data_IF_460099777020
#
_entry.id   IF_460099777020
#
_cell.length_a   1.000
_cell.length_b   1.000
_cell.length_c   1.000
_cell.angle_alpha   90.00
_cell.angle_beta   90.00
_cell.angle_gamma   90.00
#
_symmetry.space_group_name_H-M   'P 1'
#
loop_
_entity.id
_entity.type
_entity.pdbx_description
1 polymer ?
#
# COMPACT_ATOMS: atom_id res chain seq x y z
N UNK A 1 -44.01 -29.26 25.24
CA UNK A 1 -45.19 -28.61 24.24
C UNK A 1 -43.86 -28.51 22.68
N UNK A 2 -43.73 -29.98 22.64
CA UNK A 2 -43.11 -29.94 21.12
C UNK A 2 -43.30 -29.62 20.03
N UNK A 3 -42.79 -28.90 19.31
CA UNK A 3 -42.85 -27.86 18.23
C UNK A 3 -41.89 -28.75 17.09
N UNK A 4 -42.11 -29.65 16.44
CA UNK A 4 -41.11 -30.15 15.00
C UNK A 4 -41.01 -29.17 14.15
N UNK A 5 -40.25 -28.95 13.35
CA UNK A 5 -39.66 -27.96 12.24
C UNK A 5 -39.59 -28.64 11.13
N UNK A 6 -40.16 -29.34 10.34
CA UNK A 6 -39.93 -29.84 9.05
C UNK A 6 -39.28 -29.19 8.12
N UNK A 7 -38.10 -29.45 7.59
CA UNK A 7 -37.43 -28.77 6.59
C UNK A 7 -37.40 -29.04 5.43
N UNK A 8 -37.43 -27.80 4.49
CA UNK A 8 -37.81 -27.91 3.06
C UNK A 8 -36.42 -28.20 2.31
N UNK A 9 -36.12 -29.29 1.64
CA UNK A 9 -34.68 -29.22 0.66
C UNK A 9 -35.00 -29.09 -0.89
N UNK A 10 -34.47 -27.56 -1.16
CA UNK A 10 -34.84 -27.51 -2.36
C UNK A 10 -33.69 -27.73 -3.68
N UNK A 11 -33.83 -28.89 -4.19
CA UNK A 11 -33.08 -29.42 -5.24
C UNK A 11 -32.72 -28.61 -6.68
N UNK A 12 -32.17 -27.91 -6.64
CA UNK A 12 -31.94 -27.40 -7.79
C UNK A 12 -31.03 -27.95 -8.79
N UNK A 13 -31.55 -28.91 -10.02
CA UNK A 13 -30.83 -29.51 -10.86
C UNK A 13 -30.34 -28.36 -11.84
N UNK A 14 -29.25 -28.70 -12.23
CA UNK A 14 -28.27 -27.39 -12.99
C UNK A 14 -28.09 -28.50 -14.43
N UNK A 15 -28.88 -28.10 -15.22
CA UNK A 15 -28.69 -29.28 -16.84
C UNK A 15 -27.41 -28.19 -17.72
N UNK A 16 -26.66 -29.39 -17.79
CA UNK A 16 -25.68 -29.15 -18.88
C UNK A 16 -26.24 -29.62 -19.97
N UNK A 17 -25.82 -27.95 -21.10
CA UNK A 17 -26.16 -27.46 -22.27
C UNK A 17 -24.76 -28.10 -23.23
N UNK A 18 -24.51 -29.03 -23.88
CA UNK A 18 -23.23 -28.89 -24.97
C UNK A 18 -23.72 -28.46 -25.86
N UNK A 19 -22.74 -27.91 -26.41
CA UNK A 19 -22.48 -26.73 -27.88
C UNK A 19 -21.20 -27.09 -28.56
N UNK A 20 -21.79 -27.87 -30.06
CA UNK A 20 -20.69 -28.65 -30.84
C UNK A 20 -19.92 -27.89 -31.16
N UNK A 21 -18.89 -28.25 -31.70
CA UNK A 21 -17.25 -27.75 -32.08
C UNK A 21 -17.35 -28.40 -34.03
N UNK A 22 -17.40 -26.85 -34.16
CA UNK A 22 -16.91 -27.18 -36.06
C UNK A 22 -15.78 -26.68 -36.16
N UNK A 23 -15.03 -27.61 -37.03
CA UNK A 23 -13.23 -27.39 -37.26
C UNK A 23 -13.58 -27.30 -38.68
N UNK A 24 -12.81 -25.85 -38.99
CA UNK A 24 -12.50 -25.59 -40.19
C UNK A 24 -11.17 -25.77 -40.25
N UNK A 25 -10.79 -26.58 -41.22
CA UNK A 25 -9.48 -26.76 -41.84
C UNK A 25 -9.22 -25.96 -42.79
N UNK A 26 -8.14 -25.25 -42.67
CA UNK A 26 -7.27 -24.50 -43.60
C UNK A 26 -6.24 -25.13 -44.24
N UNK A 27 -6.11 -25.44 -45.74
CA UNK A 27 -4.65 -25.74 -46.49
C UNK A 27 -3.64 -25.12 -46.49
N UNK A 28 -2.55 -25.73 -46.21
CA UNK A 28 -1.14 -25.49 -46.84
C UNK A 28 -1.34 -24.56 -48.60
N UNK A 29 -0.38 -23.66 -48.44
CA UNK A 29 0.31 -23.00 -49.52
C UNK A 29 1.54 -22.36 -49.32
N UNK A 30 2.42 -22.78 -50.35
CA UNK A 30 3.67 -23.04 -50.59
C UNK A 30 4.78 -21.50 -51.13
N UNK A 31 5.65 -21.52 -50.13
CA UNK A 31 6.81 -20.84 -50.45
C UNK A 31 6.78 -20.01 -51.60
N UNK A 32 7.63 -19.21 -51.55
CA UNK A 32 8.39 -18.46 -52.43
C UNK A 32 9.34 -17.31 -51.91
N UNK A 33 10.63 -17.28 -52.07
CA UNK A 33 11.46 -16.62 -51.82
C UNK A 33 11.82 -15.41 -52.61
N UNK A 34 12.26 -14.35 -52.35
CA UNK A 34 12.95 -13.36 -53.06
C UNK A 34 13.21 -12.22 -51.93
N UNK A 35 14.75 -12.08 -52.12
CA UNK A 35 15.78 -11.33 -51.33
C UNK A 35 15.00 -9.66 -51.50
N UNK A 36 14.98 -8.94 -50.35
CA UNK A 36 15.04 -7.58 -50.28
C UNK A 36 15.94 -6.91 -49.15
N UNK A 37 17.56 -6.73 -49.81
CA UNK A 37 18.11 -5.72 -48.98
C UNK A 37 17.82 -4.80 -48.24
N UNK A 38 17.22 -4.77 -46.49
CA UNK A 38 16.95 -3.48 -46.05
C UNK A 38 18.25 -2.82 -46.00
N UNK A 39 18.55 -0.94 -46.67
CA UNK A 39 19.22 -0.57 -46.33
C UNK A 39 18.98 0.39 -45.21
N UNK A 40 19.93 0.40 -43.93
CA UNK A 40 20.08 0.82 -42.63
C UNK A 40 20.20 2.50 -42.97
N UNK A 41 19.38 3.39 -42.78
CA UNK A 41 19.67 4.44 -42.91
C UNK A 41 20.02 4.59 -41.29
N UNK A 42 21.22 5.70 -41.30
CA UNK A 42 21.82 5.84 -40.01
C UNK A 42 21.12 7.00 -39.48
N UNK A 43 19.99 7.69 -38.91
CA UNK A 43 19.49 8.73 -38.55
C UNK A 43 20.78 9.29 -37.35
N UNK A 44 21.20 10.37 -37.64
CA UNK A 44 21.93 11.33 -36.45
C UNK A 44 20.73 11.79 -35.70
N UNK A 45 20.68 11.20 -34.28
CA UNK A 45 19.97 11.56 -33.56
C UNK A 45 20.42 13.20 -32.40
N UNK A 46 20.47 14.67 -32.79
CA UNK A 46 20.91 15.23 -32.48
C UNK A 46 20.47 15.07 -30.61
N UNK A 47 21.50 15.24 -29.59
CA UNK A 47 21.07 15.15 -28.54
C UNK A 47 20.27 16.39 -28.40
N UNK A 48 19.05 16.70 -27.80
CA UNK A 48 19.01 18.04 -27.09
C UNK A 48 18.67 17.65 -25.68
N UNK A 49 19.75 18.38 -25.01
CA UNK A 49 19.90 18.22 -23.88
C UNK A 49 18.83 19.30 -23.11
N UNK A 50 17.75 18.78 -22.74
CA UNK A 50 17.16 19.62 -21.55
C UNK A 50 15.26 18.83 -21.93
N UNK A 51 15.99 17.55 -20.91
CA UNK A 51 13.79 17.05 -20.33
C UNK A 51 14.44 16.22 -19.69
N UNK A 52 15.26 16.15 -18.54
CA UNK A 52 15.74 15.22 -17.22
C UNK A 52 14.40 15.71 -16.51
N UNK A 53 12.84 15.51 -16.70
CA UNK A 53 11.79 15.90 -15.61
C UNK A 53 11.23 14.28 -15.73
N UNK A 54 11.62 13.27 -14.60
CA UNK A 54 10.52 12.45 -13.88
C UNK A 54 9.84 11.37 -14.91
N UNK A 55 10.79 10.63 -15.27
CA UNK A 55 10.52 9.15 -16.03
C UNK A 55 9.84 7.95 -14.65
N UNK A 56 10.24 8.44 -13.80
CA UNK A 56 9.80 7.66 -12.56
C UNK A 56 8.41 7.62 -11.83
N UNK A 57 7.85 8.05 -12.74
CA UNK A 57 6.09 8.28 -11.59
C UNK A 57 4.99 7.35 -12.68
N UNK A 58 5.50 6.81 -13.22
CA UNK A 58 4.19 6.06 -14.18
C UNK A 58 4.19 4.30 -14.18
N UNK A 59 4.70 3.84 -13.04
CA UNK A 59 4.65 2.25 -13.22
C UNK A 59 3.64 2.03 -11.71
N UNK A 60 2.28 1.49 -13.03
CA UNK A 60 1.42 0.73 -11.76
C UNK A 60 1.73 -0.40 -11.17
N UNK A 61 1.43 -0.61 -9.70
CA UNK A 61 2.79 -1.38 -8.99
C UNK A 61 1.74 -2.37 -8.60
N UNK A 62 1.81 -3.92 -9.01
CA UNK A 62 1.19 -4.97 -8.56
C UNK A 62 1.80 -5.97 -7.57
N UNK A 63 1.34 -6.79 -7.40
CA UNK A 63 2.11 -8.30 -6.35
C UNK A 63 3.26 -8.56 -6.96
N UNK A 64 3.33 -8.97 -8.60
CA UNK A 64 4.26 -9.39 -9.31
C UNK A 64 5.54 -8.27 -9.57
N UNK A 65 5.28 -6.70 -9.58
CA UNK A 65 6.43 -6.18 -9.74
C UNK A 65 6.74 -5.15 -8.07
N UNK A 66 5.94 -4.74 -7.69
CA UNK A 66 6.74 -4.11 -6.40
C UNK A 66 7.55 -4.40 -5.79
N UNK A 67 7.51 -5.67 -5.77
CA UNK A 67 8.96 -5.94 -4.87
C UNK A 67 10.72 -5.47 -5.89
N UNK A 68 10.18 -5.89 -7.37
CA UNK A 68 11.39 -5.65 -7.73
C UNK A 68 11.86 -3.72 -8.20
N UNK A 69 10.78 -3.31 -8.39
CA UNK A 69 10.73 -2.22 -8.23
C UNK A 69 10.72 -0.75 -6.52
N UNK A 70 10.66 -1.36 -6.02
CA UNK A 70 10.70 -1.16 -4.45
C UNK A 70 12.48 -1.46 -3.83
N UNK A 71 12.67 -2.53 -4.41
CA UNK A 71 14.21 -3.01 -4.33
C UNK A 71 14.91 -1.91 -4.90
N UNK A 72 14.51 -1.51 -6.57
CA UNK A 72 15.54 -0.63 -6.84
C UNK A 72 15.35 0.69 -6.40
N UNK A 73 14.45 1.01 -5.96
CA UNK A 73 14.08 2.51 -5.49
C UNK A 73 14.86 2.62 -3.93
N UNK A 74 14.40 1.99 -3.42
CA UNK A 74 15.52 1.28 -2.30
C UNK A 74 17.23 1.97 -2.01
N UNK A 75 17.11 1.72 -3.48
CA UNK A 75 19.04 2.02 -3.53
C UNK A 75 19.40 3.14 -4.05
N UNK A 76 18.34 3.76 -4.92
CA UNK A 76 18.26 5.14 -5.29
C UNK A 76 18.08 6.48 -4.33
N UNK A 77 17.23 5.60 -3.29
CA UNK A 77 16.32 6.51 -2.00
C UNK A 77 16.97 6.28 -1.16
N UNK A 78 17.60 7.16 -0.08
CA UNK A 78 18.22 6.80 1.17
C UNK A 78 17.69 7.86 2.04
N UNK A 79 16.42 8.40 1.79
CA UNK A 79 15.62 9.40 3.06
C UNK A 79 15.14 8.57 3.48
N UNK A 80 15.45 8.74 5.20
CA UNK A 80 14.36 8.02 6.10
C UNK A 80 13.73 8.81 7.78
N UNK A 81 13.64 10.10 6.85
CA UNK A 81 12.51 11.02 7.80
C UNK A 81 11.46 11.73 7.01
N UNK A 82 10.65 11.45 7.66
CA UNK A 82 9.06 12.12 7.19
C UNK A 82 8.65 12.90 8.16
N UNK A 83 7.85 13.97 7.95
CA UNK A 83 7.10 14.88 8.92
C UNK A 83 6.12 14.52 8.13
N UNK A 84 4.58 14.34 9.17
CA UNK A 84 3.34 14.23 8.79
C UNK A 84 2.89 15.88 9.62
N UNK A 85 1.86 16.79 9.04
CA UNK A 85 1.89 17.78 9.69
C UNK A 85 0.00 17.46 9.85
N UNK A 86 -0.43 17.72 10.98
CA UNK A 86 -1.78 18.25 11.12
C UNK A 86 -2.42 19.19 11.97
N UNK A 87 -3.87 19.34 12.08
CA UNK A 87 -4.15 20.35 13.24
C UNK A 87 -3.75 20.49 14.58
N UNK A 88 -3.11 19.07 14.68
CA UNK A 88 -2.45 19.06 16.35
C UNK A 88 -1.17 19.34 16.47
N UNK A 89 -0.60 19.43 15.52
CA UNK A 89 1.08 19.62 15.10
C UNK A 89 1.62 18.88 14.24
N UNK A 90 3.17 18.98 14.74
CA UNK A 90 3.74 17.71 13.78
C UNK A 90 4.32 16.59 14.12
N UNK A 91 4.09 15.31 13.31
CA UNK A 91 4.68 14.50 13.71
C UNK A 91 5.94 13.88 12.97
N UNK A 92 7.04 13.77 13.37
CA UNK A 92 8.59 13.14 13.06
C UNK A 92 8.85 11.83 12.90
N UNK A 93 9.08 11.11 11.92
CA UNK A 93 9.29 9.77 12.05
C UNK A 93 10.50 9.49 11.42
N UNK A 94 11.27 9.19 12.16
CA UNK A 94 12.27 7.78 11.32
C UNK A 94 12.06 6.56 11.27
N UNK A 95 12.54 6.63 9.51
CA UNK A 95 12.36 5.01 9.10
C UNK A 95 13.38 4.03 9.04
N UNK A 96 13.27 3.33 9.69
CA UNK A 96 14.01 1.74 9.18
C UNK A 96 14.94 1.15 8.09
N UNK A 97 16.02 1.50 8.23
CA UNK A 97 16.91 0.91 7.07
C UNK A 97 16.48 -0.85 6.90
N UNK A 98 16.17 -1.32 7.54
CA UNK A 98 16.84 -2.66 8.12
C UNK A 98 15.58 -3.66 7.29
N UNK A 99 14.08 -2.46 7.82
CA UNK A 99 12.87 -3.09 6.98
C UNK A 99 12.37 -2.16 5.77
N UNK A 100 13.70 -2.40 5.01
CA UNK A 100 13.76 -1.52 3.48
C UNK A 100 12.87 -1.64 2.35
N UNK A 101 12.17 -2.44 1.99
CA UNK A 101 10.78 -2.14 1.27
C UNK A 101 9.79 -2.13 1.99
N UNK A 102 9.57 -1.68 3.01
CA UNK A 102 8.62 -0.56 4.07
C UNK A 102 8.75 0.78 3.87
N UNK A 103 10.14 1.08 3.99
CA UNK A 103 11.10 2.39 3.97
C UNK A 103 10.60 2.89 2.49
N UNK A 104 11.24 2.29 1.78
CA UNK A 104 11.04 2.38 0.40
C UNK A 104 9.36 2.80 -0.31
N UNK A 105 8.47 2.29 0.27
CA UNK A 105 7.30 2.10 -0.30
C UNK A 105 6.54 3.79 0.79
N UNK A 106 7.22 3.75 1.76
CA UNK A 106 6.61 5.17 2.15
C UNK A 106 6.75 6.06 1.76
N UNK A 107 8.43 6.11 1.65
CA UNK A 107 8.70 7.39 0.72
C UNK A 107 8.16 7.44 -0.50
N UNK A 108 8.41 6.48 -1.23
CA UNK A 108 7.91 6.25 -2.50
C UNK A 108 6.43 7.39 -2.61
N UNK A 109 5.44 6.58 -1.35
CA UNK A 109 4.09 7.44 -1.86
C UNK A 109 3.99 8.87 -1.34
N UNK A 110 4.98 9.12 -0.07
CA UNK A 110 5.35 10.27 0.46
C UNK A 110 6.02 11.27 -0.52
N UNK A 111 6.57 10.70 -1.64
CA UNK A 111 6.82 11.70 -3.13
C UNK A 111 5.89 11.55 -4.34
N UNK A 112 5.18 10.86 -3.81
CA UNK A 112 4.06 10.81 -4.99
C UNK A 112 2.65 11.43 -4.07
N UNK A 113 2.87 12.48 -3.51
CA UNK A 113 2.15 12.98 -2.29
C UNK A 113 0.55 12.28 -1.85
N UNK A 114 0.65 10.71 -1.65
CA UNK A 114 -0.79 10.01 -1.84
C UNK A 114 -1.38 10.38 -0.38
N UNK A 115 -0.35 10.55 0.66
CA UNK A 115 -0.65 11.00 2.03
C UNK A 115 -1.44 12.18 2.51
N UNK A 116 -0.78 13.08 1.28
CA UNK A 116 -1.41 14.31 1.41
C UNK A 116 -3.49 14.42 1.13
N UNK A 117 -3.63 15.24 2.70
CA UNK A 117 -5.50 15.14 2.73
C UNK A 117 -5.88 13.58 3.05
N UNK A 118 -4.98 12.14 3.48
CA UNK A 118 -5.36 11.54 3.82
C UNK A 118 -5.63 11.38 6.07
N UNK A 119 -6.23 10.93 6.46
CA UNK A 119 -6.91 10.87 7.57
C UNK A 119 -6.12 9.69 8.61
N UNK A 120 -6.22 10.30 9.42
CA UNK A 120 -5.86 9.03 10.64
C UNK A 120 -7.40 8.65 10.93
N UNK A 121 -7.90 7.19 10.38
CA UNK A 121 -9.23 7.19 10.17
C UNK A 121 -9.84 5.92 11.30
N UNK A 122 -8.80 5.55 12.12
CA UNK A 122 -8.90 4.59 13.25
C UNK A 122 -8.21 5.41 14.63
N UNK A 123 -8.69 5.21 15.50
CA UNK A 123 -8.18 6.00 16.87
C UNK A 123 -8.99 5.01 18.05
N UNK A 124 -7.59 4.43 18.98
CA UNK A 124 -7.94 3.49 19.67
C UNK A 124 -7.25 4.30 20.89
N UNK A 125 -7.87 4.82 22.02
CA UNK A 125 -7.09 5.38 22.88
C UNK A 125 -6.61 4.40 23.76
N UNK A 126 -5.20 4.54 24.52
CA UNK A 126 -4.51 3.90 24.64
C UNK A 126 -3.82 2.70 24.19
N UNK A 127 -3.93 2.72 22.85
CA UNK A 127 -3.52 1.59 21.46
C UNK A 127 -2.81 2.00 20.86
N UNK A 128 -3.39 2.40 19.72
CA UNK A 128 -3.33 2.64 18.27
C UNK A 128 -3.45 4.30 17.82
N UNK A 129 -3.02 4.93 16.77
CA UNK A 129 -3.88 5.63 15.91
C UNK A 129 -3.43 5.12 14.34
N UNK A 130 -4.12 4.70 13.46
CA UNK A 130 -4.19 4.31 12.34
C UNK A 130 -4.62 5.26 11.30
N UNK A 131 -3.42 5.26 10.36
CA UNK A 131 -3.88 6.29 9.13
C UNK A 131 -3.30 6.08 7.62
N UNK A 132 -3.64 6.44 6.56
CA UNK A 132 -3.41 6.37 5.25
C UNK A 132 -4.72 5.76 4.54
N UNK A 133 -5.56 6.61 4.89
CA UNK A 133 -7.12 6.13 4.11
C UNK A 133 -7.52 7.31 4.30
N UNK A 134 -9.02 7.33 3.42
CA UNK A 134 -9.72 8.78 3.36
C UNK A 134 -10.71 7.96 2.34
N UNK A 135 -12.35 8.36 3.57
CA UNK A 135 -13.35 8.01 2.45
C UNK A 135 -13.46 9.00 1.16
N UNK A 136 -12.37 10.11 0.78
CA UNK A 136 -12.35 11.58 -0.03
C UNK A 136 -12.12 10.58 -1.29
N UNK A 137 -13.34 10.55 -2.20
CA UNK A 137 -13.15 9.71 -3.82
C UNK A 137 -11.70 9.81 -4.66
N UNK A 138 -10.95 11.55 -4.41
CA UNK A 138 -9.54 11.65 -4.48
C UNK A 138 -8.58 10.64 -4.32
N UNK A 139 -8.30 10.59 -3.07
CA UNK A 139 -7.73 9.30 -2.53
C UNK A 139 -7.72 8.12 -2.96
N UNK A 140 -9.21 7.45 -3.01
CA UNK A 140 -9.50 6.66 -3.85
C UNK A 140 -9.04 6.13 -5.42
N UNK A 141 -9.35 7.72 -5.86
CA UNK A 141 -8.62 7.41 -7.75
C UNK A 141 -6.74 7.66 -7.96
N UNK A 142 -6.04 8.64 -6.64
CA UNK A 142 -4.74 8.44 -6.66
C UNK A 142 -4.05 6.77 -6.12
N UNK A 143 -5.02 6.42 -5.42
CA UNK A 143 -4.97 4.64 -5.02
C UNK A 143 -4.82 4.07 -6.21
N UNK A 144 -5.87 3.96 -7.23
CA UNK A 144 -5.79 3.41 -8.39
C UNK A 144 -5.15 4.04 -9.12
N UNK A 145 -4.35 4.37 -9.61
CA UNK A 145 -3.51 5.31 -10.44
C UNK A 145 -1.92 4.49 -9.96
N UNK A 146 -1.56 4.41 -8.54
CA UNK A 146 -0.47 4.11 -7.92
C UNK A 146 -0.09 2.42 -8.54
N UNK A 147 -1.42 1.59 -8.09
CA UNK A 147 -1.48 0.16 -8.29
C UNK A 147 -2.37 -0.40 -7.18
N UNK A 148 -2.50 -2.09 -7.09
CA UNK A 148 -2.78 -2.78 -6.33
C UNK A 148 -2.11 -3.80 -5.48
N UNK A 149 -1.03 -3.60 -4.73
CA UNK A 149 -0.41 -5.06 -4.35
C UNK A 149 -0.24 -4.94 -2.91
N UNK A 150 0.92 -5.78 -1.81
CA UNK A 150 0.80 -6.05 -0.62
C UNK A 150 2.32 -6.05 -0.96
N UNK A 151 3.15 -5.91 0.40
CA UNK A 151 4.14 -5.93 1.15
C UNK A 151 3.96 -7.25 1.96
N UNK A 152 5.52 -8.04 1.60
CA UNK A 152 5.82 -9.14 2.65
C UNK A 152 6.01 -8.45 3.78
N UNK A 153 5.44 -9.95 4.88
CA UNK A 153 5.55 -9.35 6.09
C UNK A 153 7.11 -9.38 6.56
N UNK A 154 7.71 -8.57 7.20
CA UNK A 154 8.97 -8.27 7.53
C UNK A 154 9.13 -8.21 9.09
N UNK A 155 8.61 -9.24 10.03
CA UNK A 155 8.98 -9.17 11.27
C UNK A 155 9.96 -9.45 11.95
N UNK A 156 10.86 -10.65 11.38
CA UNK A 156 12.05 -10.88 11.99
C UNK A 156 13.52 -10.51 12.07
N UNK A 157 12.97 -8.86 12.09
CA UNK A 157 14.70 -7.85 12.47
C UNK A 157 14.70 -7.78 13.96
N UNK A 158 13.69 -8.53 14.91
CA UNK A 158 13.92 -8.04 16.76
C UNK A 158 13.06 -6.91 16.99
N UNK A 159 12.37 -6.21 15.95
CA UNK A 159 12.00 -4.86 16.54
C UNK A 159 10.47 -5.52 17.17
N UNK A 160 10.35 -4.85 18.80
CA UNK A 160 8.88 -4.48 19.21
C UNK A 160 7.72 -3.41 19.30
N UNK A 161 7.01 -3.37 19.36
CA UNK A 161 6.01 -3.02 19.15
C UNK A 161 5.70 -2.00 20.85
N UNK A 162 7.29 -1.13 20.80
CA UNK A 162 6.96 0.19 21.84
C UNK A 162 5.84 1.07 21.83
N UNK A 163 6.09 2.06 22.63
CA UNK A 163 5.72 3.17 22.19
C UNK A 163 6.08 3.99 21.14
N UNK A 164 5.17 4.61 20.34
CA UNK A 164 5.91 5.54 19.18
C UNK A 164 6.23 4.98 18.12
N UNK A 165 6.40 3.42 18.08
CA UNK A 165 6.88 2.20 16.71
C UNK A 165 5.58 2.81 16.23
N UNK A 166 5.82 2.80 14.53
CA UNK A 166 5.41 3.08 13.29
C UNK A 166 5.54 1.69 12.70
N UNK A 167 4.27 1.38 12.21
CA UNK A 167 4.09 -0.37 11.78
C UNK A 167 2.97 -0.50 10.74
N UNK A 168 3.19 -1.56 9.66
CA UNK A 168 2.42 -1.66 8.77
C UNK A 168 0.84 -2.65 9.40
N UNK A 169 -0.31 -2.31 9.47
CA UNK A 169 -1.50 -3.12 9.37
C UNK A 169 -1.37 -4.27 7.92
N UNK A 170 -2.16 -5.38 8.24
CA UNK A 170 -2.30 -6.18 7.22
C UNK A 170 -3.52 -6.12 6.74
N UNK A 171 -3.34 -7.16 5.48
CA UNK A 171 -4.45 -6.75 4.38
C UNK A 171 -5.72 -7.20 4.70
N UNK A 172 -7.11 -7.10 5.17
CA UNK A 172 -8.08 -7.54 5.61
C UNK A 172 -8.77 -8.82 4.93
N UNK A 173 -8.16 -8.88 3.69
CA UNK A 173 -9.25 -9.98 2.49
C UNK A 173 -8.24 -11.25 2.47
N UNK A 174 -8.71 -12.48 3.20
CA UNK A 174 -7.88 -13.28 2.88
C UNK A 174 -6.18 -13.86 2.31
N UNK A 175 -5.71 -13.33 3.58
CA UNK A 175 -4.17 -12.40 3.66
C UNK A 175 -3.77 -13.68 4.87
N UNK A 176 -3.60 -14.77 4.82
CA UNK A 176 -3.42 -15.95 5.73
C UNK A 176 -1.83 -15.75 5.90
N UNK A 177 -0.56 -15.18 5.12
CA UNK A 177 0.58 -14.74 5.13
C UNK A 177 0.87 -13.17 6.03
N UNK A 178 -0.39 -12.58 6.17
CA UNK A 178 -0.53 -10.95 7.01
C UNK A 178 0.72 -10.13 6.15
N UNK A 179 0.39 -9.98 4.94
CA UNK A 179 0.71 -9.51 4.44
C UNK A 179 0.66 -7.80 4.47
N UNK A 180 1.26 -7.27 4.01
CA UNK A 180 1.13 -5.32 4.93
C UNK A 180 0.30 -4.83 3.79
N UNK A 181 -0.46 -3.86 4.20
CA UNK A 181 -1.35 -2.92 3.35
C UNK A 181 -0.52 -1.79 3.05
N UNK A 182 0.12 -1.24 2.26
CA UNK A 182 1.31 -0.60 1.34
C UNK A 182 0.40 0.91 1.94
N UNK A 183 -0.31 1.39 1.71
CA UNK A 183 -1.55 2.38 1.89
C UNK A 183 -1.28 3.16 3.64
N UNK A 184 -1.31 2.21 4.31
CA UNK A 184 -1.95 2.39 5.73
C UNK A 184 -0.48 1.89 6.67
N UNK A 185 -0.39 2.84 7.86
CA UNK A 185 0.16 2.67 8.74
C UNK A 185 -0.87 2.57 10.32
N UNK A 186 0.18 2.45 11.37
CA UNK A 186 -0.52 2.91 12.79
C UNK A 186 0.75 3.08 13.38
N UNK A 187 0.40 3.82 14.51
CA UNK A 187 1.65 4.46 15.83
C UNK A 187 0.98 3.92 16.89
N UNK A 188 2.21 3.33 17.05
CA UNK A 188 1.65 2.84 18.70
C UNK A 188 1.51 3.75 19.84
N UNK A 189 0.22 4.08 20.33
CA UNK A 189 0.33 5.01 21.23
C UNK A 189 0.15 4.59 22.69
N UNK A 190 -0.07 3.27 23.10
CA UNK A 190 -0.14 2.55 24.66
C UNK A 190 1.38 3.21 25.04
N UNK A 191 1.01 3.60 25.93
CA UNK A 191 2.47 3.75 27.23
C UNK A 191 3.49 2.59 27.15
N UNK A 192 2.86 1.15 27.79
CA UNK A 192 3.68 0.27 28.03
C UNK A 192 3.94 -0.39 26.61
N UNK A 193 3.31 -0.19 25.50
CA UNK A 193 3.76 -0.61 24.34
C UNK A 193 2.50 -1.89 23.80
N UNK A 194 2.68 -2.50 22.37
CA UNK A 194 1.25 -3.05 22.24
C UNK A 194 2.46 -4.44 21.78
N UNK A 195 3.15 -5.35 22.64
CA UNK A 195 3.83 -6.33 22.34
C UNK A 195 2.94 -7.52 22.12
N UNK A 196 1.57 -7.74 21.98
CA UNK A 196 0.74 -9.08 21.69
C UNK A 196 0.95 -8.66 19.98
N UNK A 197 1.43 -7.47 18.94
CA UNK A 197 1.22 -7.08 17.21
C UNK A 197 2.71 -7.71 17.14
N UNK A 198 3.56 -8.36 18.39
CA UNK A 198 5.14 -8.80 17.82
C UNK A 198 4.76 -10.14 16.82
N UNK A 199 5.39 -10.34 15.52
CA UNK A 199 5.49 -11.33 15.10
C UNK A 199 4.30 -10.99 13.96
N UNK A 200 2.99 -10.22 14.18
CA UNK A 200 2.57 -10.02 12.98
C UNK A 200 2.58 -8.66 12.18
N UNK A 201 2.95 -8.05 12.45
CA UNK A 201 3.24 -6.72 11.85
C UNK A 201 4.49 -5.92 11.93
N UNK A 202 4.71 -5.65 10.50
CA UNK A 202 6.12 -5.24 10.15
C UNK A 202 6.36 -4.04 10.65
N UNK A 203 7.11 -3.70 12.00
CA UNK A 203 7.66 -2.24 12.00
C UNK A 203 8.76 -2.05 11.78
N UNK A 204 8.14 -0.33 10.72
CA UNK A 204 9.44 -0.07 9.34
C UNK A 204 9.68 1.43 10.01
N UNK A 205 9.74 2.27 11.63
CA UNK A 205 9.53 3.17 11.74
C UNK A 205 9.53 3.27 13.39
N UNK A 206 9.77 4.78 13.73
CA UNK A 206 9.21 5.09 14.86
C UNK A 206 9.18 6.52 14.88
N UNK A 207 8.02 7.37 15.84
CA UNK A 207 8.51 8.80 16.16
C UNK A 207 9.29 9.16 16.59
N UNK A 208 9.94 10.26 16.19
CA UNK A 208 11.21 10.59 16.61
C UNK A 208 10.90 12.19 17.52
N UNK A 209 9.71 12.68 17.21
CA UNK A 209 9.43 13.96 17.43
C UNK A 209 7.55 14.01 17.33
N UNK A 210 7.17 14.60 18.45
CA UNK A 210 5.26 14.78 18.19
C UNK A 210 4.69 13.84 18.77
N UNK A 211 5.46 12.75 19.81
CA UNK A 211 4.69 11.88 20.12
C UNK A 211 3.47 12.65 21.59
N UNK A 212 3.58 13.87 21.96
CA UNK A 212 2.34 14.57 22.56
C UNK A 212 1.49 14.82 21.75
N UNK A 213 1.58 15.07 20.01
CA UNK A 213 -0.01 14.73 19.45
C UNK A 213 -0.12 13.98 18.76
N UNK A 214 0.24 12.53 18.64
CA UNK A 214 -0.30 11.26 18.63
C UNK A 214 -1.13 11.27 19.91
N UNK A 215 -0.73 12.21 21.15
CA UNK A 215 -1.72 11.11 22.36
C UNK A 215 -2.94 12.18 21.85
N UNK A 216 -2.68 13.29 21.67
CA UNK A 216 -3.91 14.40 21.48
C UNK A 216 -4.74 13.89 19.74
N UNK A 217 -4.43 13.59 19.16
CA UNK A 217 -4.93 12.81 18.46
C UNK A 217 -5.68 11.33 18.81
N UNK A 218 -4.88 10.65 19.94
CA UNK A 218 -5.68 9.49 20.99
C UNK A 218 -6.90 9.79 21.48
N UNK A 219 -7.25 10.90 22.43
CA UNK A 219 -7.56 11.74 22.78
C UNK A 219 -9.04 11.93 22.06
N UNK A 220 -8.95 12.07 20.94
CA UNK A 220 -10.29 12.64 19.98
C UNK A 220 -11.23 11.47 20.69
N UNK A 221 -12.64 12.08 20.54
CA UNK A 221 -13.93 11.02 20.31
C UNK A 221 -14.11 10.41 18.84
N UNK A 222 -14.35 9.69 19.11
CA UNK A 222 -14.74 8.12 17.78
C UNK A 222 -16.11 7.71 18.52
N UNK A 223 -16.60 7.29 17.30
CA UNK A 223 -17.70 6.13 17.39
C UNK A 223 -17.54 4.92 17.76
N UNK A 224 -18.51 4.15 17.16
CA UNK A 224 -18.09 2.50 17.97
C UNK A 224 -17.64 1.53 16.73
N UNK A 225 -16.93 2.27 16.20
CA UNK A 225 -15.88 1.83 14.72
C UNK A 225 -14.93 2.40 14.88
N UNK A 226 -14.55 3.20 15.95
CA UNK A 226 -13.35 3.44 16.74
C UNK A 226 -12.66 4.47 15.53
N UNK A 227 -13.95 5.39 14.83
CA UNK A 227 -13.45 6.05 13.77
C UNK A 227 -13.76 7.45 14.09
N UNK A 228 -12.70 8.16 14.50
CA UNK A 228 -13.12 10.34 14.87
C UNK A 228 -14.11 10.65 14.31
N UNK A 229 -14.83 11.41 15.33
CA UNK A 229 -16.00 12.23 15.02
C UNK A 229 -15.73 13.59 14.45
N UNK A 230 -14.71 13.73 14.36
CA UNK A 230 -14.13 14.97 13.25
C UNK A 230 -12.86 14.79 13.41
N UNK A 231 -13.16 14.49 11.47
CA UNK A 231 -12.06 13.46 10.89
C UNK A 231 -10.79 14.52 10.93
N UNK A 232 -9.62 14.25 11.15
CA UNK A 232 -8.27 14.75 11.72
C UNK A 232 -7.77 13.85 10.51
N UNK A 233 -7.03 15.10 9.58
CA UNK A 233 -6.04 15.29 7.97
C UNK A 233 -5.15 15.21 8.82
N UNK A 234 -3.74 14.43 7.71
CA UNK A 234 -2.44 14.62 7.39
C UNK A 234 -2.76 15.45 6.43
N UNK A 235 -2.67 16.80 6.68
CA UNK A 235 -2.13 17.77 6.21
C UNK A 235 -1.47 17.99 5.12
N UNK A 236 -0.22 17.65 5.07
CA UNK A 236 1.04 17.22 4.11
C UNK A 236 1.76 16.37 4.98
N UNK A 237 2.51 15.23 4.41
CA UNK A 237 3.20 14.46 4.33
C UNK A 237 4.19 14.54 3.68
N UNK A 238 5.64 14.91 4.04
CA UNK A 238 6.72 15.43 3.33
C UNK A 238 8.07 14.78 3.80
N UNK A 239 8.89 14.32 3.13
CA UNK A 239 10.32 14.50 3.60
C UNK A 239 11.26 15.32 4.17
N UNK A 240 11.69 15.03 5.50
CA UNK A 240 12.96 16.33 6.38
C UNK A 240 14.42 15.78 6.39
N UNK A 241 15.27 16.78 6.30
CA UNK A 241 16.73 16.72 6.53
C UNK A 241 17.23 15.58 7.80
#
# INVERSE_FOLDING_TARGET
MNIKITGLICLFMFQCQKGNNDSKTITKDTINSENNEIKVNKTVVVANDSIKKNTENNVFLTNENAMFFLADYAQKHNDNKVRIETRFGNIDILLFNETKYHRANFIYLTQLNYFDNTQFFRVVPNFIIQGGNSDDIKITKKRSKIGRYLLPNDTKRGFKHHRGVVSMPSSDVENPHKMASPYQFFIVQKKNGAYHLDGDYTIFGKVIKGMDVVDKIAEQETDSGEWPLVNIYMDKVYIIP
#
